data_IF_207342685707
#
_entry.id   IF_207342685707
#
_cell.length_a   1.000
_cell.length_b   1.000
_cell.length_c   1.000
_cell.angle_alpha   90.00
_cell.angle_beta   90.00
_cell.angle_gamma   90.00
#
_symmetry.space_group_name_H-M   'P 1'
#
loop_
_entity.id
_entity.type
_entity.pdbx_description
1 polymer ?
#
# COMPACT_ATOMS: atom_id res chain seq x y z
N UNK A 1 8.19 13.83 3.31
CA UNK A 1 7.96 13.37 2.33
C UNK A 1 6.54 12.34 2.65
N UNK A 2 5.97 12.55 1.35
CA UNK A 2 4.55 11.56 1.48
C UNK A 2 4.71 10.59 0.93
N UNK A 3 3.45 9.84 1.38
CA UNK A 3 3.34 8.41 0.99
C UNK A 3 3.68 7.85 -0.84
N UNK A 4 3.12 8.30 -1.82
CA UNK A 4 3.76 8.31 -3.01
C UNK A 4 4.77 8.93 -3.32
N UNK A 5 5.38 10.22 -2.84
CA UNK A 5 6.30 10.84 -3.38
C UNK A 5 7.54 9.93 -2.28
N UNK A 6 7.55 9.03 -1.11
CA UNK A 6 8.49 8.12 -0.62
C UNK A 6 8.59 6.58 -1.66
N UNK A 7 7.43 6.23 -2.65
CA UNK A 7 7.37 5.47 -3.24
C UNK A 7 8.38 5.81 -4.84
N UNK A 8 8.05 6.80 -4.82
CA UNK A 8 8.42 7.16 -6.07
C UNK A 8 10.20 7.80 -6.23
N UNK A 9 10.66 8.34 -5.03
CA UNK A 9 12.07 8.59 -4.54
C UNK A 9 12.20 7.08 -4.77
N UNK A 10 12.28 6.15 -3.89
CA UNK A 10 12.86 5.01 -3.48
C UNK A 10 13.21 4.11 -5.48
N UNK A 11 11.98 4.05 -5.38
CA UNK A 11 11.93 3.24 -7.13
C UNK A 11 12.88 4.05 -8.20
N UNK A 12 13.01 5.12 -7.77
CA UNK A 12 13.89 6.03 -8.76
C UNK A 12 15.58 5.91 -8.58
N UNK A 13 15.66 6.01 -7.19
CA UNK A 13 16.73 6.04 -6.59
C UNK A 13 17.59 4.24 -6.90
N UNK A 14 16.50 3.48 -7.01
CA UNK A 14 16.84 2.07 -7.74
C UNK A 14 16.57 1.98 -9.29
N UNK A 15 16.59 2.85 -10.06
CA UNK A 15 16.96 3.32 -11.27
C UNK A 15 15.37 2.17 -12.02
N UNK A 16 14.30 2.27 -11.52
CA UNK A 16 12.88 2.23 -12.11
C UNK A 16 12.64 3.46 -12.98
N UNK A 17 11.95 3.20 -14.32
CA UNK A 17 12.14 4.34 -15.42
C UNK A 17 10.38 4.76 -14.87
N UNK A 18 9.91 5.92 -15.34
CA UNK A 18 8.63 6.40 -15.53
C UNK A 18 7.68 6.17 -14.47
N UNK A 19 8.28 5.77 -13.66
CA UNK A 19 7.47 5.84 -11.92
C UNK A 19 6.79 7.02 -11.87
N UNK A 20 5.44 7.26 -11.84
CA UNK A 20 4.57 8.28 -11.60
C UNK A 20 5.07 9.03 -9.91
N UNK A 21 4.31 10.29 -9.61
CA UNK A 21 4.52 10.76 -8.42
C UNK A 21 3.52 10.73 -7.34
N UNK A 22 2.10 10.69 -8.12
CA UNK A 22 1.03 10.20 -7.48
C UNK A 22 0.67 8.76 -7.25
N UNK A 23 -0.18 8.74 -6.19
CA UNK A 23 -0.44 7.45 -5.70
C UNK A 23 -1.56 6.74 -6.89
N UNK A 24 -2.28 7.54 -7.16
CA UNK A 24 -3.66 7.05 -8.26
C UNK A 24 -3.09 7.15 -9.57
N UNK A 25 -2.15 7.58 -9.56
CA UNK A 25 -1.03 7.15 -11.02
C UNK A 25 0.19 6.28 -11.16
N UNK A 26 0.39 6.25 -9.75
CA UNK A 26 1.27 4.93 -9.55
C UNK A 26 0.41 3.55 -9.75
N UNK A 27 -0.66 3.57 -9.18
CA UNK A 27 -1.64 2.17 -9.60
C UNK A 27 -1.89 2.37 -11.14
N UNK A 28 -2.20 3.24 -12.28
CA UNK A 28 -2.72 3.43 -13.17
C UNK A 28 -1.43 2.81 -13.95
N UNK A 29 -0.29 3.06 -13.64
CA UNK A 29 0.89 2.90 -14.27
C UNK A 29 0.88 0.96 -14.17
N UNK A 30 0.90 0.89 -12.70
CA UNK A 30 1.10 -0.89 -13.21
C UNK A 30 -0.27 -1.91 -13.19
N UNK A 31 -1.46 -0.95 -12.99
CA UNK A 31 -2.71 -1.48 -13.75
C UNK A 31 -2.84 -1.70 -15.19
N UNK A 32 -1.75 -0.61 -16.14
CA UNK A 32 -1.58 -0.89 -17.14
C UNK A 32 -0.45 -1.85 -17.64
N UNK A 33 0.36 -1.61 -16.70
CA UNK A 33 1.52 -2.86 -17.11
C UNK A 33 0.56 -4.14 -16.55
N UNK A 34 -0.40 -4.54 -16.72
CA UNK A 34 -0.76 -5.95 -15.59
C UNK A 34 -0.30 -6.39 -14.77
N UNK A 35 0.36 -5.61 -13.78
CA UNK A 35 0.73 -6.08 -12.89
C UNK A 35 0.00 -6.20 -11.29
N UNK A 36 -1.30 -6.08 -11.44
CA UNK A 36 -1.95 -5.27 -10.40
C UNK A 36 -2.51 -6.39 -10.26
N UNK A 37 -2.58 -6.91 -8.39
CA UNK A 37 -3.34 -8.27 -7.84
C UNK A 37 -4.54 -7.67 -7.13
N UNK A 38 -5.68 -7.68 -7.45
CA UNK A 38 -6.98 -7.27 -6.68
C UNK A 38 -7.61 -7.99 -5.42
N UNK A 39 -7.40 -7.06 -4.28
CA UNK A 39 -7.89 -7.56 -2.98
C UNK A 39 -8.78 -7.42 -2.80
N UNK A 40 -10.35 -8.47 -2.81
CA UNK A 40 -11.49 -8.04 -2.06
C UNK A 40 -12.45 -8.52 -0.57
N UNK A 41 -11.07 -9.55 -0.43
CA UNK A 41 -11.21 -10.46 1.15
C UNK A 41 -10.88 -8.99 2.25
N UNK A 42 -11.41 -9.13 3.39
CA UNK A 42 -10.79 -8.45 4.56
C UNK A 42 -10.03 -8.78 5.72
N UNK A 43 -9.28 -10.72 4.84
CA UNK A 43 -8.25 -11.14 6.07
C UNK A 43 -7.13 -10.93 5.17
N UNK A 44 -6.27 -10.57 6.20
CA UNK A 44 -4.58 -11.00 5.32
C UNK A 44 -3.80 -12.26 4.98
N UNK A 45 -4.71 -13.42 5.64
CA UNK A 45 -4.54 -14.76 5.70
C UNK A 45 -5.48 -15.32 4.24
N UNK A 46 -5.80 -14.42 3.68
CA UNK A 46 -6.29 -15.19 2.43
C UNK A 46 -5.21 -15.73 1.21
N UNK A 47 -5.87 -16.45 0.46
CA UNK A 47 -5.25 -16.71 -0.81
C UNK A 47 -4.74 -15.61 -1.94
N UNK A 48 -5.79 -14.80 -1.72
CA UNK A 48 -5.57 -13.74 -2.45
C UNK A 48 -4.05 -12.76 -1.97
N UNK A 49 -2.83 -13.33 -0.81
CA UNK A 49 -1.90 -12.77 -0.59
C UNK A 49 -0.75 -13.58 -1.15
N UNK A 50 -1.21 -14.78 -1.57
CA UNK A 50 -0.26 -15.52 -2.27
C UNK A 50 1.28 -15.32 -3.28
N UNK A 51 0.49 -14.29 -4.24
CA UNK A 51 1.71 -14.04 -4.97
C UNK A 51 2.28 -12.27 -4.46
N UNK A 52 1.75 -12.29 -3.09
CA UNK A 52 2.46 -11.26 -2.85
C UNK A 52 3.89 -10.93 -2.07
N UNK A 53 5.07 -10.53 -2.91
CA UNK A 53 6.01 -10.14 -2.47
C UNK A 53 6.96 -8.98 -2.13
N UNK A 54 7.98 -8.90 -1.54
CA UNK A 54 9.02 -7.87 -1.11
C UNK A 54 9.14 -7.34 -2.08
N UNK A 55 8.63 -5.71 -2.15
CA UNK A 55 8.82 -4.61 -3.80
C UNK A 55 7.62 -4.50 -4.18
N UNK A 56 6.28 -5.20 -3.81
CA UNK A 56 5.55 -5.07 -4.00
C UNK A 56 4.85 -3.59 -3.77
N UNK A 57 3.92 -2.67 -4.84
CA UNK A 57 3.38 -1.54 -4.56
C UNK A 57 1.57 -1.90 -3.69
N UNK A 58 1.78 -1.58 -2.44
CA UNK A 58 0.36 -1.86 -1.83
C UNK A 58 -0.31 -0.40 -2.00
N UNK A 59 -1.72 -0.88 -2.09
CA UNK A 59 -2.50 0.77 -2.44
C UNK A 59 -3.91 0.16 -1.21
N UNK A 60 -4.08 1.92 -1.32
CA UNK A 60 -5.68 2.12 -0.40
C UNK A 60 -6.71 3.22 -0.65
N UNK A 61 -7.63 2.84 -0.74
CA UNK A 61 -8.74 4.43 -1.05
C UNK A 61 -8.91 4.66 0.47
N UNK A 62 -9.49 5.73 0.65
CA UNK A 62 -10.24 6.24 1.61
C UNK A 62 -9.39 6.68 3.12
N UNK A 63 -8.17 6.97 2.89
CA UNK A 63 -7.19 7.74 4.04
C UNK A 63 -7.37 9.13 4.14
N UNK A 64 -8.00 9.71 3.24
CA UNK A 64 -8.05 11.24 3.12
C UNK A 64 -9.50 11.35 2.30
N UNK A 65 -10.52 11.98 2.13
CA UNK A 65 -11.65 12.40 1.25
C UNK A 65 -10.70 13.53 0.15
N UNK A 66 -11.06 12.43 -1.08
CA UNK A 66 -10.70 12.68 -2.70
C UNK A 66 -11.92 12.96 -3.63
N UNK A 67 -11.55 13.76 -4.73
CA UNK A 67 -12.53 13.87 -5.79
C UNK A 67 -12.14 13.43 -6.89
N UNK A 68 -10.70 12.34 -7.19
CA UNK A 68 -10.56 11.59 -8.14
C UNK A 68 -10.74 10.24 -8.41
N UNK A 69 -10.57 9.52 -9.82
CA UNK A 69 -11.17 8.11 -10.04
C UNK A 69 -9.67 7.54 -10.72
N UNK A 70 -8.78 6.70 -10.61
CA UNK A 70 -9.29 5.95 -9.14
C UNK A 70 -9.19 6.32 -7.81
N UNK A 71 -9.93 6.56 -7.03
CA UNK A 71 -9.84 6.95 -5.53
C UNK A 71 -9.07 6.46 -4.76
N UNK A 72 -7.44 6.22 -5.08
CA UNK A 72 -6.58 5.51 -4.67
C UNK A 72 -6.12 7.34 -3.24
N UNK A 73 -5.50 6.83 -1.91
CA UNK A 73 -5.57 7.82 -1.54
C UNK A 73 -3.86 7.34 -0.92
N UNK A 74 -3.31 6.05 -1.04
CA UNK A 74 -2.33 5.75 0.12
C UNK A 74 -1.48 4.70 -0.96
N UNK A 75 -0.61 5.00 -1.38
CA UNK A 75 0.63 3.56 -1.36
C UNK A 75 1.73 3.55 -0.49
N UNK A 76 2.35 2.27 -0.28
CA UNK A 76 3.42 1.79 0.59
C UNK A 76 3.95 0.23 0.32
N UNK A 77 5.14 0.50 0.17
CA UNK A 77 6.17 -1.29 -0.01
C UNK A 77 6.37 -2.12 0.56
N UNK A 78 6.13 -3.33 0.18
CA UNK A 78 5.39 -4.49 0.85
C UNK A 78 7.21 -4.72 1.21
N UNK A 79 7.31 -5.36 2.37
CA UNK A 79 8.38 -5.65 3.17
C UNK A 79 9.01 -7.03 3.20
N UNK A 80 7.89 -8.19 3.60
CA UNK A 80 7.86 -9.33 3.53
C UNK A 80 7.20 -9.54 4.75
N UNK A 81 7.66 -10.82 5.65
CA UNK A 81 7.56 -11.28 7.10
C UNK A 81 8.73 -10.67 8.08
N UNK A 82 8.59 -9.99 9.14
CA UNK A 82 9.17 -10.13 10.01
C UNK A 82 9.81 -11.31 10.71
N UNK A 83 10.99 -11.79 10.64
CA UNK A 83 11.69 -13.19 10.97
C UNK A 83 11.21 -13.69 12.64
N UNK A 84 11.01 -12.52 13.52
CA UNK A 84 10.53 -12.95 14.80
C UNK A 84 9.00 -13.47 15.00
N UNK A 85 8.20 -12.60 13.90
CA UNK A 85 6.26 -12.70 14.56
C UNK A 85 6.11 -13.49 13.79
N UNK A 86 6.06 -13.26 12.24
CA UNK A 86 5.94 -13.68 11.06
C UNK A 86 4.75 -12.98 10.55
N UNK A 87 5.08 -11.80 11.46
CA UNK A 87 4.21 -10.74 10.68
C UNK A 87 4.05 -9.95 9.36
N UNK A 88 3.35 -9.41 8.54
CA UNK A 88 3.41 -8.97 7.55
C UNK A 88 3.84 -7.22 7.93
N UNK A 89 5.06 -6.73 7.00
CA UNK A 89 5.52 -5.49 7.12
C UNK A 89 5.55 -4.82 5.82
N UNK A 90 5.32 -3.00 5.88
CA UNK A 90 5.53 -2.85 4.57
C UNK A 90 6.10 -1.21 5.50
N UNK A 91 7.12 -0.82 4.71
CA UNK A 91 7.20 0.39 4.46
C UNK A 91 7.14 2.04 3.75
N UNK A 92 6.83 2.99 4.15
CA UNK A 92 6.41 4.08 3.66
C UNK A 92 6.46 5.41 3.89
N UNK A 93 5.47 6.07 3.88
CA UNK A 93 5.70 7.60 5.04
C UNK A 93 3.85 7.78 5.05
N UNK A 94 3.77 7.86 6.50
CA UNK A 94 2.50 7.67 6.98
C UNK A 94 2.10 8.51 8.54
N UNK A 95 1.36 9.09 8.53
CA UNK A 95 0.78 10.20 9.53
C UNK A 95 0.08 8.96 10.58
N UNK A 96 0.99 8.31 11.66
CA UNK A 96 -0.53 7.77 12.53
C UNK A 96 -0.33 6.05 13.01
N UNK A 97 -0.10 6.22 11.31
CA UNK A 97 0.00 4.39 11.23
C UNK A 97 1.02 3.83 12.76
N UNK A 98 0.77 2.46 13.10
CA UNK A 98 1.45 1.35 14.11
C UNK A 98 2.60 0.58 13.28
N UNK A 99 3.58 0.47 14.11
CA UNK A 99 4.48 -0.83 14.25
C UNK A 99 4.52 -1.11 15.62
N UNK A 100 4.37 -3.00 15.78
CA UNK A 100 4.11 -3.57 17.08
C UNK A 100 3.24 -2.81 18.37
N UNK A 101 2.49 -1.92 17.66
CA UNK A 101 1.49 -1.23 18.39
C UNK A 101 2.07 0.16 19.01
N UNK A 102 3.32 0.60 18.41
CA UNK A 102 3.38 2.03 18.43
C UNK A 102 3.25 3.07 17.16
N UNK A 103 2.80 4.32 17.77
CA UNK A 103 2.61 4.74 16.94
C UNK A 103 3.71 5.74 15.89
N UNK A 104 3.63 5.54 15.13
CA UNK A 104 4.79 6.30 14.25
C UNK A 104 4.84 7.41 13.07
N UNK A 105 5.22 8.25 12.72
CA UNK A 105 4.65 9.11 11.88
C UNK A 105 5.99 9.60 10.69
N UNK A 106 5.96 9.91 9.85
CA UNK A 106 6.61 9.93 8.34
C UNK A 106 6.96 8.79 7.96
N UNK A 107 8.43 9.13 7.68
CA UNK A 107 8.80 7.83 7.23
C UNK A 107 9.49 6.47 7.90
N UNK A 108 8.92 5.29 7.74
CA UNK A 108 8.98 4.02 8.70
C UNK A 108 8.75 3.05 8.43
N UNK A 109 8.65 1.89 9.10
CA UNK A 109 8.35 0.22 8.87
C UNK A 109 7.15 0.76 10.50
N UNK A 110 6.04 -0.16 8.86
CA UNK A 110 4.80 -0.17 9.69
C UNK A 110 3.94 -2.07 9.73
N UNK A 111 3.01 -2.03 10.32
CA UNK A 111 2.43 -3.21 10.53
C UNK A 111 1.57 -3.11 9.17
N UNK A 112 1.89 -4.37 8.44
CA UNK A 112 0.19 -4.70 7.45
C UNK A 112 -0.68 -5.43 7.67
N UNK A 113 -1.65 -4.42 8.18
CA UNK A 113 -3.03 -4.99 8.61
C UNK A 113 -4.26 -4.63 7.71
N UNK A 114 -4.87 -5.87 7.68
CA UNK A 114 -6.05 -4.98 6.99
C UNK A 114 -7.13 -4.59 7.64
N UNK A 115 -7.53 -3.54 6.96
CA UNK A 115 -8.84 -2.66 7.49
C UNK A 115 -9.64 -3.34 8.22
N UNK A 116 -10.74 -2.79 9.36
CA UNK A 116 -11.40 -3.60 9.59
C UNK A 116 -12.73 -4.00 9.02
N UNK A 117 -13.55 -5.63 8.93
CA UNK A 117 -14.83 -6.00 8.49
C UNK A 117 -15.58 -5.03 8.61
N UNK A 118 -15.69 -4.27 9.66
CA UNK A 118 -17.25 -3.83 10.41
C UNK A 118 -17.30 -2.84 9.98
N UNK A 119 -16.58 -1.88 9.53
CA UNK A 119 -16.71 -0.61 9.10
C UNK A 119 -16.86 -0.20 7.67
N UNK A 120 -17.91 0.16 7.14
CA UNK A 120 -18.47 0.38 5.81
C UNK A 120 -17.41 1.85 5.50
N UNK A 121 -17.07 1.63 4.18
CA UNK A 121 -16.33 2.62 3.00
C UNK A 121 -16.47 4.08 4.47
N UNK A 122 -17.70 4.54 5.05
CA UNK A 122 -18.50 5.98 4.86
C UNK A 122 -19.08 5.53 6.33
N UNK A 123 -18.99 5.42 7.68
CA UNK A 123 -19.57 5.49 8.74
C UNK A 123 -19.36 7.01 9.35
N UNK A 124 -20.59 7.20 10.08
CA UNK A 124 -20.63 8.77 10.55
C UNK A 124 -20.04 9.89 9.94
N UNK A 125 -19.49 10.00 8.49
CA UNK A 125 -19.13 10.88 7.78
C UNK A 125 -17.71 11.09 7.70
N UNK A 126 -17.37 10.04 7.87
CA UNK A 126 -15.81 9.87 8.28
C UNK A 126 -15.79 8.77 6.96
N UNK A 127 -14.79 8.73 6.07
CA UNK A 127 -14.10 7.78 5.10
C UNK A 127 -13.28 6.80 5.76
N UNK A 128 -13.27 5.90 5.08
CA UNK A 128 -12.52 4.89 5.89
C UNK A 128 -11.22 3.58 5.30
N UNK A 129 -10.73 3.91 5.27
CA UNK A 129 -9.29 2.94 4.50
C UNK A 129 -9.78 2.14 3.91
N UNK A 130 -10.08 1.48 3.41
CA UNK A 130 -10.16 0.26 1.97
C UNK A 130 -8.20 0.05 1.40
N UNK A 131 -8.63 -1.50 1.63
CA UNK A 131 -7.11 -1.81 1.23
C UNK A 131 -7.75 -2.42 -0.60
N UNK A 132 -7.27 -1.80 -1.14
CA UNK A 132 -7.69 -2.31 -2.95
C UNK A 132 -6.66 -3.29 -3.48
N UNK A 133 -5.38 -3.81 -3.06
CA UNK A 133 -4.78 -4.54 -3.55
C UNK A 133 -3.84 -4.05 -3.95
N UNK A 134 -2.49 -4.85 -4.35
CA UNK A 134 -0.78 -4.83 -4.29
C UNK A 134 -0.83 -4.78 -6.23
N UNK A 135 0.56 -4.41 -6.10
CA UNK A 135 1.02 -4.75 -7.69
C UNK A 135 2.83 -4.97 -7.72
N UNK A 136 2.89 -5.87 -8.48
CA UNK A 136 4.45 -5.82 -9.08
C UNK A 136 4.99 -5.13 -9.76
N UNK A 137 6.17 -4.69 -9.30
CA UNK A 137 7.15 -3.71 -10.66
C UNK A 137 7.84 -4.24 -11.47
N UNK A 138 7.32 -3.89 -12.72
CA UNK A 138 8.02 -4.62 -13.73
C UNK A 138 9.39 -4.33 -13.86
N UNK A 139 9.70 -5.31 -13.88
CA UNK A 139 11.41 -5.87 -14.35
C UNK A 139 12.29 -6.08 -13.19
N UNK A 140 11.51 -5.52 -12.08
CA UNK A 140 11.98 -6.25 -10.52
C UNK A 140 12.49 -7.52 -9.94
N UNK A 141 13.76 -7.97 -10.71
CA UNK A 141 14.06 -9.20 -10.07
C UNK A 141 13.77 -9.86 -8.48
N UNK A 142 13.49 -10.97 -8.02
CA UNK A 142 13.28 -11.85 -7.30
C UNK A 142 15.02 -11.95 -6.76
#
# INVERSE_FOLDING_TARGET
MDCSGFVYFVLKQNGVEDVPRDSSEQYIWLRRAGKFEPVVGQKDDSFEFDNLKPGDLLFWTGTYAIARDPPITHAMIYLGREKKTGARVMVGASDGRTYQSQQRFGVSVFDFKMPRADKGEIEDGKVHPRFVGYAHIPGLRD
#
